data_IF_295235166650
#
_entry.id   IF_295235166650
#
_cell.length_a   1.000
_cell.length_b   1.000
_cell.length_c   1.000
_cell.angle_alpha   90.00
_cell.angle_beta   90.00
_cell.angle_gamma   90.00
#
_symmetry.space_group_name_H-M   'P 1'
#
loop_
_entity.id
_entity.type
_entity.pdbx_description
1 polymer ?
#
# COMPACT_ATOMS: atom_id res chain seq x y z
N UNK A 1 40.24 1.59 -19.12
CA UNK A 1 38.73 2.27 -18.36
C UNK A 1 38.35 1.48 -17.41
N UNK A 2 38.60 2.26 -16.53
CA UNK A 2 38.33 1.49 -15.12
C UNK A 2 37.32 1.43 -14.54
N UNK A 3 37.07 -0.09 -14.09
CA UNK A 3 36.14 -0.82 -13.37
C UNK A 3 34.67 0.20 -12.50
N UNK A 4 33.69 0.58 -13.27
CA UNK A 4 32.99 1.64 -12.77
C UNK A 4 32.17 0.38 -11.95
N UNK A 5 32.28 0.71 -9.89
CA UNK A 5 31.23 -0.31 -9.12
C UNK A 5 29.71 0.09 -9.35
N UNK A 6 29.67 -1.08 -9.52
CA UNK A 6 27.77 -0.86 -9.71
C UNK A 6 27.28 0.12 -8.71
N UNK A 7 26.32 0.97 -8.98
CA UNK A 7 24.86 0.90 -7.96
C UNK A 7 24.32 1.46 -8.61
N UNK A 8 22.70 1.23 -7.67
CA UNK A 8 21.30 1.43 -7.70
C UNK A 8 21.24 3.39 -7.64
N UNK A 9 19.85 3.65 -8.27
CA UNK A 9 19.54 4.99 -8.44
C UNK A 9 18.79 5.49 -6.84
N UNK A 10 19.40 6.74 -6.32
CA UNK A 10 18.85 7.21 -4.80
C UNK A 10 17.17 7.05 -4.98
N UNK A 11 17.56 6.20 -3.70
CA UNK A 11 16.05 5.91 -3.36
C UNK A 11 14.93 5.21 -4.06
N UNK A 12 15.77 3.90 -4.58
CA UNK A 12 15.23 2.61 -5.32
C UNK A 12 15.66 1.32 -4.55
N UNK A 13 15.69 0.45 -4.21
CA UNK A 13 16.40 -0.64 -3.63
C UNK A 13 16.38 -2.05 -5.01
N UNK A 14 17.11 -3.01 -3.90
CA UNK A 14 17.31 -4.11 -4.60
C UNK A 14 16.30 -5.04 -3.45
N UNK A 15 15.70 -6.12 -3.52
CA UNK A 15 15.23 -6.84 -2.87
C UNK A 15 15.79 -8.70 -2.34
N UNK A 16 16.58 -8.31 -1.66
CA UNK A 16 16.68 -10.04 -1.53
C UNK A 16 15.75 -11.69 -1.43
N UNK A 17 15.80 -12.80 -2.15
CA UNK A 17 15.41 -13.59 -2.51
C UNK A 17 14.35 -13.51 -0.58
N UNK A 18 14.79 -13.12 0.41
CA UNK A 18 14.24 -13.36 1.53
C UNK A 18 13.30 -12.41 2.05
N UNK A 19 13.79 -11.23 1.57
CA UNK A 19 12.86 -10.01 1.59
C UNK A 19 11.29 -10.03 0.56
N UNK A 20 12.00 -10.49 -0.96
CA UNK A 20 11.13 -10.82 -1.55
C UNK A 20 9.99 -11.63 -0.96
N UNK A 21 10.05 -12.76 -0.67
CA UNK A 21 9.39 -13.99 0.08
C UNK A 21 8.19 -13.13 1.07
N UNK A 22 8.87 -12.18 2.25
CA UNK A 22 7.85 -11.48 2.89
C UNK A 22 7.06 -10.11 2.20
N UNK A 23 7.71 -9.85 1.10
CA UNK A 23 6.67 -8.81 0.52
C UNK A 23 5.15 -9.70 -0.31
N UNK A 24 5.66 -10.97 -0.58
CA UNK A 24 5.06 -11.46 -1.34
C UNK A 24 4.06 -12.13 -0.32
N UNK A 25 4.48 -12.37 0.57
CA UNK A 25 3.40 -12.93 1.90
C UNK A 25 2.45 -11.00 2.35
N UNK A 26 2.92 -10.38 2.19
CA UNK A 26 1.92 -9.27 2.58
C UNK A 26 1.29 -8.93 1.13
N UNK A 27 1.75 -9.00 -0.24
CA UNK A 27 1.01 -9.07 -1.39
C UNK A 27 -0.66 -10.28 -1.12
N UNK A 28 0.24 -11.33 -0.74
CA UNK A 28 -1.06 -12.51 -0.87
C UNK A 28 -2.38 -11.89 -0.35
N UNK A 29 -1.40 -11.94 1.05
CA UNK A 29 -2.55 -11.21 2.20
C UNK A 29 -3.54 -10.04 1.80
N UNK A 30 -3.13 -8.98 1.20
CA UNK A 30 -3.57 -7.94 0.64
C UNK A 30 -5.04 -8.42 -0.42
N UNK A 31 -4.30 -9.48 -1.10
CA UNK A 31 -5.01 -9.73 -2.79
C UNK A 31 -6.37 -10.60 -2.25
N UNK A 32 -5.73 -11.32 -1.17
CA UNK A 32 -6.73 -12.51 -0.56
C UNK A 32 -7.58 -11.88 0.07
N UNK A 33 -7.78 -11.04 0.95
CA UNK A 33 -8.66 -9.64 1.44
C UNK A 33 -9.72 -9.26 0.62
N UNK A 34 -8.99 -8.74 -0.35
CA UNK A 34 -9.53 -7.99 -1.95
C UNK A 34 -10.80 -8.30 -2.45
N UNK A 35 -10.07 -9.89 -3.01
CA UNK A 35 -10.88 -11.38 -3.45
C UNK A 35 -12.33 -11.22 -2.60
N UNK A 36 -12.19 -11.65 -1.47
CA UNK A 36 -13.36 -11.90 -0.60
C UNK A 36 -14.54 -11.25 -0.59
N UNK A 37 -14.21 -9.78 -1.18
CA UNK A 37 -15.27 -8.68 -1.20
C UNK A 37 -15.49 -8.35 -2.95
N UNK A 38 -15.25 -9.26 -3.65
CA UNK A 38 -15.46 -8.78 -4.96
C UNK A 38 -14.96 -8.36 -5.86
N UNK A 39 -13.78 -7.46 -4.85
CA UNK A 39 -12.49 -7.02 -6.48
C UNK A 39 -12.18 -7.56 -7.44
N UNK A 40 -11.70 -7.36 -8.80
CA UNK A 40 -11.16 -7.96 -9.73
C UNK A 40 -9.86 -7.45 -9.82
N UNK A 41 -8.75 -7.91 -10.11
CA UNK A 41 -7.89 -7.27 -10.44
C UNK A 41 -7.58 -6.59 -11.66
N UNK A 42 -6.50 -5.53 -11.57
CA UNK A 42 -6.45 -4.53 -13.20
C UNK A 42 -5.11 -4.07 -12.69
N UNK A 43 -4.62 -4.04 -14.03
CA UNK A 43 -2.99 -3.40 -14.66
C UNK A 43 -3.18 -2.39 -15.36
N UNK A 44 -2.07 -1.58 -15.13
CA UNK A 44 -2.25 -0.80 -15.70
C UNK A 44 -0.86 -0.03 -16.25
N UNK A 45 -0.54 0.55 -17.77
CA UNK A 45 1.03 0.38 -17.84
C UNK A 45 1.85 1.22 -16.75
N UNK A 46 2.86 1.16 -17.08
CA UNK A 46 4.14 2.08 -15.90
C UNK A 46 4.08 3.49 -16.34
N UNK A 47 4.35 3.66 -17.04
CA UNK A 47 4.14 4.82 -18.16
C UNK A 47 3.33 5.12 -18.54
N UNK A 48 2.60 6.85 -18.42
CA UNK A 48 1.69 7.35 -19.02
C UNK A 48 1.84 8.47 -19.35
N UNK A 49 1.09 8.99 -20.81
CA UNK A 49 1.39 10.37 -21.23
C UNK A 49 1.61 11.59 -20.14
N UNK A 50 2.42 12.31 -20.14
CA UNK A 50 2.44 13.22 -19.39
C UNK A 50 1.53 13.95 -19.12
N UNK A 51 0.85 14.63 -20.27
CA UNK A 51 -0.81 15.31 -20.46
C UNK A 51 -1.67 14.35 -19.64
N UNK A 52 -1.97 13.42 -19.24
CA UNK A 52 -2.15 12.23 -18.26
C UNK A 52 -2.01 12.55 -17.17
N UNK A 53 -0.78 12.65 -16.74
CA UNK A 53 -0.35 13.26 -15.02
C UNK A 53 -0.63 14.65 -14.90
N UNK A 54 -0.02 15.20 -15.85
CA UNK A 54 0.27 16.82 -15.02
C UNK A 54 -0.90 17.81 -14.65
N UNK A 55 -0.91 18.12 -14.07
CA UNK A 55 -2.43 18.79 -13.35
C UNK A 55 -3.02 18.39 -12.44
N UNK A 56 -2.99 16.93 -11.81
CA UNK A 56 -3.87 16.28 -11.20
C UNK A 56 -3.88 16.41 -9.71
N UNK A 57 -1.91 16.26 -9.46
CA UNK A 57 -2.00 16.20 -8.08
C UNK A 57 -1.16 17.76 -7.43
N UNK A 58 -1.67 18.53 -7.95
CA UNK A 58 -1.37 20.23 -7.53
C UNK A 58 0.17 20.33 -7.73
N UNK A 59 0.67 21.44 -7.57
CA UNK A 59 1.94 22.35 -8.23
C UNK A 59 3.18 21.46 -7.62
N UNK A 60 2.83 20.89 -6.41
CA UNK A 60 3.98 20.37 -5.27
C UNK A 60 3.70 18.72 -6.11
N UNK A 61 2.90 17.90 -6.44
CA UNK A 61 2.78 16.88 -7.51
C UNK A 61 3.36 16.88 -8.08
N UNK A 62 3.12 17.78 -9.49
CA UNK A 62 3.34 17.49 -10.90
C UNK A 62 5.07 17.77 -10.52
N UNK A 63 5.54 18.77 -9.38
CA UNK A 63 7.44 18.59 -9.54
C UNK A 63 7.82 16.82 -8.97
N UNK A 64 6.77 16.20 -8.68
CA UNK A 64 7.76 15.08 -8.42
C UNK A 64 7.15 13.97 -8.94
N UNK A 65 6.65 14.10 -10.18
CA UNK A 65 6.41 13.75 -11.51
C UNK A 65 8.18 13.18 -12.22
N UNK A 66 8.58 12.03 -11.99
CA UNK A 66 9.46 11.27 -12.96
C UNK A 66 8.93 11.41 -14.58
N UNK A 67 9.78 12.21 -14.99
CA UNK A 67 9.34 12.90 -16.73
C UNK A 67 10.45 11.78 -17.24
N UNK A 68 9.92 11.25 -18.73
CA UNK A 68 11.05 9.87 -19.90
C UNK A 68 11.13 10.49 -21.12
N UNK A 69 12.36 11.35 -21.09
CA UNK A 69 12.85 11.38 -21.92
C UNK A 69 12.69 10.89 -23.72
N UNK A 70 12.31 11.78 -24.88
CA UNK A 70 12.00 10.96 -26.21
C UNK A 70 13.16 10.29 -26.32
N UNK A 71 12.54 9.12 -27.12
CA UNK A 71 13.40 7.95 -27.50
C UNK A 71 14.27 9.00 -28.79
N UNK A 72 15.04 8.79 -29.25
CA UNK A 72 16.10 8.94 -29.76
C UNK A 72 16.91 10.05 -29.95
N UNK A 73 16.40 11.40 -31.08
CA UNK A 73 17.49 12.56 -30.77
C UNK A 73 16.29 13.85 -30.10
N UNK A 74 15.93 13.44 -29.02
CA UNK A 74 15.05 13.97 -28.38
C UNK A 74 15.09 15.48 -28.45
N UNK A 75 16.33 16.11 -28.98
CA UNK A 75 16.44 17.41 -29.29
C UNK A 75 16.49 17.56 -30.59
N UNK A 76 16.37 17.23 -31.34
CA UNK A 76 16.14 17.03 -33.04
C UNK A 76 14.72 18.30 -33.71
N UNK A 77 15.56 19.29 -34.25
CA UNK A 77 14.73 20.27 -34.38
C UNK A 77 14.37 21.07 -33.37
N UNK A 78 14.67 21.35 -32.07
CA UNK A 78 14.27 22.09 -31.42
C UNK A 78 15.07 23.01 -31.07
N UNK A 79 14.72 24.34 -30.58
CA UNK A 79 15.73 25.41 -29.98
C UNK A 79 16.21 25.37 -28.92
N UNK A 80 17.27 25.89 -28.36
CA UNK A 80 18.12 25.69 -26.89
C UNK A 80 17.11 26.18 -25.77
N UNK A 81 15.78 26.74 -26.06
CA UNK A 81 14.86 27.57 -25.02
C UNK A 81 14.17 26.09 -25.19
N UNK A 82 13.76 25.36 -26.42
CA UNK A 82 12.62 24.61 -26.25
C UNK A 82 13.11 23.48 -25.67
N UNK A 83 14.15 23.07 -25.57
CA UNK A 83 14.96 21.38 -25.30
C UNK A 83 14.87 22.39 -23.26
N UNK A 84 14.88 23.20 -23.26
CA UNK A 84 14.99 23.50 -21.53
C UNK A 84 13.29 23.29 -21.09
N UNK A 85 12.26 22.90 -22.16
CA UNK A 85 10.84 23.14 -21.42
C UNK A 85 10.63 21.69 -21.46
N UNK A 86 10.11 20.72 -20.71
CA UNK A 86 10.13 19.19 -20.18
C UNK A 86 9.05 18.95 -21.09
N UNK A 87 8.49 19.68 -21.35
CA UNK A 87 6.85 19.06 -22.28
C UNK A 87 7.65 19.07 -23.72
N UNK A 88 8.57 19.84 -24.40
CA UNK A 88 9.20 19.67 -25.48
C UNK A 88 10.05 18.56 -25.75
N UNK A 89 10.23 17.68 -24.89
CA UNK A 89 11.39 16.54 -24.86
C UNK A 89 10.68 15.34 -24.33
N UNK A 90 9.41 15.26 -23.09
CA UNK A 90 9.15 14.35 -22.66
C UNK A 90 7.57 14.19 -22.68
N UNK A 91 7.36 13.29 -23.62
CA UNK A 91 5.82 12.82 -23.90
C UNK A 91 5.48 12.41 -22.78
N UNK A 92 5.90 11.41 -22.17
CA UNK A 92 5.98 10.04 -20.93
C UNK A 92 6.34 10.67 -19.73
N UNK A 93 5.49 9.71 -18.92
CA UNK A 93 6.13 9.74 -17.16
C UNK A 93 6.22 8.75 -16.55
N UNK A 94 6.50 8.13 -15.94
CA UNK A 94 6.24 7.18 -14.46
C UNK A 94 5.16 7.30 -13.82
N UNK A 95 3.94 6.30 -13.65
CA UNK A 95 2.74 6.92 -12.89
C UNK A 95 2.95 7.29 -11.70
N UNK A 96 2.67 8.33 -10.80
CA UNK A 96 2.99 8.81 -9.15
C UNK A 96 1.96 8.13 -8.49
N UNK A 97 0.94 7.46 -8.73
CA UNK A 97 -0.41 7.23 -8.20
C UNK A 97 -1.04 6.01 -9.55
N UNK A 98 -1.94 5.09 -9.02
CA UNK A 98 -2.46 3.80 -9.56
C UNK A 98 -4.11 4.53 -9.79
N UNK A 99 -4.30 5.70 -9.45
CA UNK A 99 -6.02 6.14 -9.32
C UNK A 99 -5.67 7.10 -10.81
N UNK A 100 -5.33 7.80 -10.95
CA UNK A 100 -5.10 8.63 -12.02
C UNK A 100 -5.05 7.90 -13.66
N UNK A 101 -4.42 6.68 -13.46
CA UNK A 101 -3.94 5.70 -14.66
C UNK A 101 -5.54 5.09 -14.55
N UNK A 102 -6.19 4.77 -13.33
CA UNK A 102 -6.91 3.98 -13.36
C UNK A 102 -8.49 4.86 -13.91
N UNK A 103 -8.76 6.28 -13.64
CA UNK A 103 -9.81 6.69 -13.88
C UNK A 103 -9.21 7.14 -15.56
N UNK A 104 -8.39 7.03 -16.24
CA UNK A 104 -8.15 7.06 -17.81
C UNK A 104 -8.42 5.55 -18.01
N UNK A 105 -7.99 4.71 -17.56
CA UNK A 105 -8.68 3.58 -18.22
C UNK A 105 -10.19 2.97 -18.33
N UNK A 106 -10.74 3.82 -17.10
CA UNK A 106 -12.89 3.70 -16.42
C UNK A 106 -12.97 4.24 -18.08
N UNK A 107 -12.53 5.25 -18.49
CA UNK A 107 -12.78 6.44 -19.03
C UNK A 107 -12.79 5.61 -20.88
N UNK A 108 -11.90 4.71 -21.06
CA UNK A 108 -11.18 4.42 -22.30
C UNK A 108 -12.05 3.06 -22.40
N UNK A 109 -12.43 2.31 -21.24
CA UNK A 109 -13.22 1.01 -21.63
C UNK A 109 -14.79 1.02 -21.02
N UNK A 110 -15.27 2.60 -20.61
CA UNK A 110 -16.46 2.41 -20.13
C UNK A 110 -17.95 1.84 -21.08
N UNK A 111 -17.77 1.58 -21.98
CA UNK A 111 -18.51 0.48 -23.15
C UNK A 111 -18.57 -0.79 -22.92
N UNK A 112 -16.97 -1.52 -22.52
CA UNK A 112 -16.76 -2.71 -21.42
C UNK A 112 -17.31 -2.87 -20.25
N UNK A 113 -17.09 -1.82 -19.64
CA UNK A 113 -17.49 -2.00 -17.83
C UNK A 113 -18.55 -2.05 -17.43
N UNK A 114 -18.80 -2.79 -16.42
CA UNK A 114 -19.73 -2.79 -15.76
C UNK A 114 -20.01 -2.08 -14.12
N UNK A 115 -20.87 -0.93 -14.35
CA UNK A 115 -21.07 -0.05 -13.27
C UNK A 115 -22.18 -0.58 -12.17
N UNK A 116 -21.67 -0.52 -10.62
CA UNK A 116 -20.44 0.00 -9.97
C UNK A 116 -19.30 -1.38 -10.28
N UNK A 117 -18.01 -0.27 -10.32
CA UNK A 117 -17.05 -1.69 -11.14
C UNK A 117 -15.99 -1.31 -10.10
N UNK A 118 -15.99 -2.70 -8.94
CA UNK A 118 -15.05 -3.17 -8.25
C UNK A 118 -13.36 -3.57 -8.72
N UNK A 119 -12.41 -2.43 -8.74
CA UNK A 119 -11.14 -3.15 -9.16
C UNK A 119 -10.04 -3.28 -7.66
N UNK A 120 -9.33 -4.36 -7.24
CA UNK A 120 -7.81 -3.99 -6.93
C UNK A 120 -6.81 -3.69 -7.98
N UNK A 121 -5.89 -2.91 -7.73
CA UNK A 121 -4.49 -3.43 -8.51
C UNK A 121 -3.04 -3.38 -7.55
N UNK A 122 -2.14 -3.55 -7.40
CA UNK A 122 -0.93 -3.99 -6.72
C UNK A 122 0.34 -3.57 -7.50
N UNK A 123 0.64 -2.79 -7.63
CA UNK A 123 1.89 -2.92 -8.79
C UNK A 123 2.94 -1.10 -8.14
N UNK A 124 4.15 -0.63 -8.42
CA UNK A 124 4.90 -0.16 -7.84
C UNK A 124 4.36 1.27 -8.57
N UNK A 125 4.97 2.31 -7.77
CA UNK A 125 4.30 3.79 -8.55
C UNK A 125 5.94 4.70 -7.77
N UNK A 126 6.26 6.32 -8.88
CA UNK A 126 7.53 6.52 -8.81
C UNK A 126 6.95 7.97 -8.36
N UNK A 127 7.67 8.37 -7.34
CA UNK A 127 7.89 9.64 -7.06
C UNK A 127 9.19 10.40 -6.47
N UNK A 128 9.44 11.54 -7.14
CA UNK A 128 11.00 12.10 -7.11
C UNK A 128 10.92 13.10 -5.45
N UNK A 129 10.55 12.14 -4.45
CA UNK A 129 10.64 12.29 -2.98
C UNK A 129 12.15 12.41 -2.62
N UNK A 130 12.57 13.76 -1.59
CA UNK A 130 13.59 13.12 -0.70
C UNK A 130 13.39 12.23 0.03
N UNK A 131 14.46 10.63 -0.71
CA UNK A 131 14.56 9.24 0.56
C UNK A 131 14.91 9.38 1.20
N UNK A 132 14.05 8.82 2.58
CA UNK A 132 14.35 8.71 4.40
C UNK A 132 13.63 7.78 4.24
N UNK A 133 13.48 6.96 5.81
CA UNK A 133 13.12 5.86 5.86
C UNK A 133 11.48 5.85 5.50
N UNK A 134 10.85 4.85 5.39
CA UNK A 134 9.44 5.06 4.98
C UNK A 134 9.20 5.95 3.83
N UNK A 135 10.22 6.45 3.16
CA UNK A 135 9.87 7.42 1.75
C UNK A 135 10.65 7.10 0.62
N UNK A 136 10.65 6.07 -0.29
CA UNK A 136 11.00 5.98 -1.19
C UNK A 136 11.25 6.65 -2.66
N UNK A 137 11.41 6.31 -3.51
CA UNK A 137 11.64 7.26 -4.89
C UNK A 137 11.01 5.90 -6.18
N UNK A 138 10.45 4.73 -5.68
CA UNK A 138 9.99 3.69 -6.14
C UNK A 138 9.39 2.72 -5.10
N UNK A 139 8.27 2.56 -4.83
CA UNK A 139 7.21 1.90 -4.08
C UNK A 139 5.95 1.31 -4.94
N UNK A 140 5.68 -0.07 -3.96
CA UNK A 140 4.29 -0.49 -4.23
C UNK A 140 2.98 0.08 -3.44
N UNK A 141 2.01 0.61 -4.10
CA UNK A 141 0.34 0.43 -3.38
C UNK A 141 0.13 -0.75 -3.65
N UNK A 142 -0.97 -0.79 -2.72
CA UNK A 142 -1.83 -2.01 -3.08
C UNK A 142 -3.38 -1.17 -3.22
N UNK A 143 -3.85 -0.93 -3.89
CA UNK A 143 -5.12 -0.25 -4.62
C UNK A 143 -5.83 -1.11 -4.93
N UNK A 144 -7.43 -0.36 -3.65
CA UNK A 144 -8.74 -1.08 -4.17
C UNK A 144 -9.90 -0.05 -4.15
N UNK A 145 -10.37 0.01 -4.98
CA UNK A 145 -11.16 1.11 -5.18
C UNK A 145 -12.99 0.53 -5.70
N UNK A 146 -13.79 1.24 -5.66
CA UNK A 146 -15.29 1.10 -6.42
C UNK A 146 -15.45 2.67 -6.83
N UNK A 147 -16.18 2.29 -8.30
CA UNK A 147 -16.29 3.31 -9.43
C UNK A 147 -17.67 3.57 -9.29
N UNK A 148 -18.59 4.54 -9.71
CA UNK A 148 -19.65 4.24 -10.97
C UNK A 148 -20.94 4.53 -9.75
N UNK A 149 -20.46 5.08 -8.73
CA UNK A 149 -21.99 4.74 -7.24
C UNK A 149 -21.22 5.96 -6.10
N UNK A 150 -21.78 6.55 -5.59
CA UNK A 150 -22.12 7.49 -4.63
C UNK A 150 -22.52 7.12 -3.39
N UNK A 151 -22.58 5.41 -3.48
CA UNK A 151 -23.28 4.91 -2.25
C UNK A 151 -22.11 4.86 -0.69
N UNK A 152 -22.48 5.31 0.19
CA UNK A 152 -21.61 5.49 1.60
C UNK A 152 -21.20 4.10 2.34
N UNK A 153 -21.88 2.98 1.43
CA UNK A 153 -21.53 1.71 1.92
C UNK A 153 -20.50 1.18 1.41
N UNK A 154 -19.96 1.93 0.54
CA UNK A 154 -18.37 2.02 0.04
C UNK A 154 -17.17 1.98 1.19
N UNK A 155 -17.54 3.41 1.64
CA UNK A 155 -16.79 3.61 2.56
C UNK A 155 -16.63 2.25 3.68
N UNK A 156 -18.33 1.91 4.01
CA UNK A 156 -18.09 1.24 5.41
C UNK A 156 -16.74 -0.03 5.06
N UNK A 157 -17.76 -0.60 3.79
CA UNK A 157 -16.88 -1.89 3.04
C UNK A 157 -15.20 -1.47 2.61
N UNK A 158 -14.65 -0.63 2.84
CA UNK A 158 -13.33 -0.38 3.01
C UNK A 158 -12.45 0.09 4.19
N UNK A 159 -13.60 0.82 4.99
CA UNK A 159 -13.02 0.85 6.75
C UNK A 159 -12.92 -1.06 6.83
N UNK A 160 -13.96 -1.70 6.78
CA UNK A 160 -13.60 -3.03 7.26
C UNK A 160 -12.84 -3.72 6.27
N UNK A 161 -12.29 -3.97 5.35
CA UNK A 161 -11.41 -4.10 4.55
C UNK A 161 -9.75 -4.13 5.39
N UNK A 162 -9.81 -2.67 5.61
CA UNK A 162 -8.25 -2.12 6.45
C UNK A 162 -8.48 -3.19 7.35
N UNK A 163 -9.70 -3.07 8.40
CA UNK A 163 -9.75 -3.82 9.59
C UNK A 163 -9.02 -5.27 9.23
N UNK A 164 -9.33 -6.04 8.39
CA UNK A 164 -9.28 -7.33 8.14
C UNK A 164 -7.75 -7.52 7.20
N UNK A 165 -7.34 -6.45 6.76
CA UNK A 165 -6.03 -6.74 6.36
C UNK A 165 -5.04 -6.59 7.50
N UNK A 166 -5.00 -5.54 8.44
CA UNK A 166 -4.18 -5.16 9.56
C UNK A 166 -4.18 -5.99 10.57
N UNK A 167 -5.07 -7.11 10.81
CA UNK A 167 -5.43 -8.09 11.64
C UNK A 167 -4.88 -9.28 11.20
N UNK A 168 -5.09 -9.55 9.89
CA UNK A 168 -4.36 -10.93 9.15
C UNK A 168 -2.69 -10.50 9.27
N UNK A 169 -2.60 -9.22 9.02
CA UNK A 169 -0.97 -9.09 9.32
C UNK A 169 -0.37 -8.58 10.52
N UNK A 170 -0.90 -8.82 11.89
CA UNK A 170 -0.61 -8.60 13.04
C UNK A 170 -0.23 -7.31 13.00
N UNK A 171 -1.12 -6.04 13.02
CA UNK A 171 -0.43 -4.76 12.99
C UNK A 171 -1.72 -4.36 13.85
N UNK A 172 -1.45 -3.74 14.68
CA UNK A 172 -2.62 -2.82 15.45
C UNK A 172 -2.48 -1.47 14.62
N UNK A 173 -3.65 -1.01 14.69
CA UNK A 173 -3.78 0.36 13.64
C UNK A 173 -4.95 1.23 14.03
N UNK A 174 -4.71 2.32 14.30
CA UNK A 174 -6.24 3.94 14.02
C UNK A 174 -6.30 3.87 12.66
N UNK A 175 -7.85 4.48 12.03
CA UNK A 175 -8.07 4.85 11.22
C UNK A 175 -8.17 6.44 11.73
N UNK A 176 -7.67 7.70 11.08
CA UNK A 176 -8.54 8.81 11.24
C UNK A 176 -9.48 9.02 9.75
N UNK A 177 -10.39 9.50 9.71
CA UNK A 177 -10.99 9.64 8.68
C UNK A 177 -11.44 11.61 8.96
N UNK A 178 -11.92 11.94 7.75
CA UNK A 178 -12.36 13.49 8.05
C UNK A 178 -13.28 13.20 6.76
N UNK A 179 -13.94 14.62 6.02
CA UNK A 179 -14.89 14.92 4.82
C UNK A 179 -13.75 15.93 4.26
N UNK A 180 -14.25 16.35 3.32
CA UNK A 180 -13.57 17.47 2.45
C UNK A 180 -14.75 18.23 2.40
N UNK A 181 -16.38 17.94 2.24
CA UNK A 181 -17.24 18.61 2.60
C UNK A 181 -17.22 19.25 3.90
N UNK A 182 -17.09 18.73 5.07
CA UNK A 182 -16.73 19.38 6.15
C UNK A 182 -15.83 20.30 6.30
N UNK A 183 -14.47 20.56 5.40
CA UNK A 183 -13.12 21.38 5.48
C UNK A 183 -13.38 22.17 5.01
N UNK A 184 -14.74 22.00 3.67
CA UNK A 184 -15.18 23.78 2.70
C UNK A 184 -16.22 23.96 3.76
N UNK A 185 -17.01 23.47 4.37
CA UNK A 185 -17.98 24.22 5.41
C UNK A 185 -17.03 25.14 6.16
N UNK A 186 -16.58 24.46 6.76
CA UNK A 186 -15.01 25.03 7.71
C UNK A 186 -14.78 26.74 7.52
N UNK A 187 -14.51 26.31 6.06
CA UNK A 187 -13.91 27.46 5.40
C UNK A 187 -14.90 28.83 5.15
N UNK A 188 -16.15 28.28 5.01
CA UNK A 188 -17.40 29.12 4.91
C UNK A 188 -17.86 29.80 6.04
N UNK A 189 -17.94 29.08 7.11
CA UNK A 189 -18.63 29.36 8.29
C UNK A 189 -17.18 30.57 9.22
N UNK A 190 -15.88 30.52 8.45
CA UNK A 190 -15.34 31.55 9.03
C UNK A 190 -15.07 33.02 7.64
N UNK A 191 -15.96 32.86 6.44
CA UNK A 191 -16.15 33.54 5.68
C UNK A 191 -14.97 33.42 4.95
N UNK A 192 -14.32 32.35 4.60
CA UNK A 192 -12.55 32.70 3.57
C UNK A 192 -13.42 31.52 2.76
N UNK A 193 -14.03 30.56 2.02
CA UNK A 193 -14.10 30.00 1.18
C UNK A 193 -13.62 29.59 -0.10
N UNK A 194 -13.15 30.86 -0.57
CA UNK A 194 -12.13 30.91 -1.47
C UNK A 194 -10.37 31.02 -1.22
N UNK A 195 -10.39 30.44 0.19
CA UNK A 195 -9.17 30.32 0.89
C UNK A 195 -8.96 28.77 1.06
N UNK A 196 -9.73 28.07 1.03
CA UNK A 196 -10.03 26.32 1.59
C UNK A 196 -8.74 25.64 1.57
N UNK A 197 -7.81 25.91 0.22
CA UNK A 197 -6.70 25.28 0.40
C UNK A 197 -5.61 25.82 1.14
N UNK A 198 -5.45 27.30 1.39
CA UNK A 198 -4.41 27.65 2.38
C UNK A 198 -4.93 27.04 3.88
N UNK A 199 -6.09 27.37 4.30
CA UNK A 199 -7.10 26.61 5.23
C UNK A 199 -5.90 25.10 5.67
N UNK A 200 -6.66 24.65 4.94
CA UNK A 200 -6.03 22.86 4.73
C UNK A 200 -5.03 22.60 4.49
N UNK A 201 -4.11 23.57 4.48
CA UNK A 201 -2.64 23.55 4.35
C UNK A 201 -1.90 23.70 5.55
N UNK A 202 -2.65 24.84 6.59
CA UNK A 202 -2.17 25.14 7.03
C UNK A 202 -2.45 24.00 8.64
N UNK A 203 -3.66 23.43 8.42
CA UNK A 203 -4.58 22.69 9.34
C UNK A 203 -3.71 21.61 9.56
N UNK A 204 -3.37 20.75 8.24
CA UNK A 204 -2.42 19.98 8.36
C UNK A 204 -1.12 19.61 9.01
N UNK A 205 -0.51 20.78 9.47
CA UNK A 205 0.64 21.32 10.17
C UNK A 205 0.62 21.00 11.62
N UNK A 206 -0.93 20.97 11.78
CA UNK A 206 -1.28 21.46 13.48
C UNK A 206 -0.66 20.05 14.76
N UNK A 207 -0.50 18.66 13.77
CA UNK A 207 -0.01 17.76 14.67
C UNK A 207 1.58 18.36 15.25
N UNK A 208 1.94 18.90 13.86
CA UNK A 208 3.57 19.02 13.87
C UNK A 208 3.82 20.27 14.40
N UNK A 209 3.80 21.68 14.09
CA UNK A 209 4.09 22.58 14.63
C UNK A 209 3.35 23.67 15.72
N UNK A 210 2.08 22.74 16.32
CA UNK A 210 1.44 23.29 16.86
C UNK A 210 0.08 24.46 16.56
N UNK A 211 -0.62 24.93 17.46
CA UNK A 211 -2.19 25.68 16.89
C UNK A 211 -1.46 27.13 16.93
N UNK A 212 -0.81 27.84 17.88
CA UNK A 212 -0.19 28.69 17.75
C UNK A 212 0.95 29.37 15.90
N UNK A 213 1.34 28.48 15.87
CA UNK A 213 2.20 28.79 14.45
C UNK A 213 1.01 28.43 13.54
N UNK A 214 0.69 27.62 13.34
CA UNK A 214 -0.57 27.12 12.69
C UNK A 214 -1.49 28.78 11.91
N UNK A 215 -1.75 29.35 13.67
CA UNK A 215 -2.49 30.23 13.08
C UNK A 215 -2.08 31.42 12.66
N UNK A 216 -0.42 31.84 12.89
CA UNK A 216 0.27 32.83 12.84
C UNK A 216 0.83 32.22 10.65
N UNK A 217 0.57 31.48 10.26
CA UNK A 217 0.57 30.92 9.19
C UNK A 217 -0.43 31.17 8.16
N UNK A 218 -1.68 31.14 9.00
CA UNK A 218 -2.89 31.30 8.22
C UNK A 218 -3.40 33.00 8.41
N UNK A 219 -2.58 33.85 9.30
CA UNK A 219 -2.74 35.57 8.94
C UNK A 219 -2.02 35.76 7.96
N UNK A 220 -0.45 35.34 7.98
CA UNK A 220 0.08 35.23 6.67
C UNK A 220 -0.49 34.86 5.38
N UNK A 221 -0.82 34.00 5.42
CA UNK A 221 -2.03 33.62 3.80
C UNK A 221 -2.62 34.70 4.15
N UNK A 222 -3.01 35.50 4.54
CA UNK A 222 -4.44 36.55 4.48
C UNK A 222 -5.92 36.19 4.74
N UNK A 223 -5.67 35.20 6.21
CA UNK A 223 -6.83 35.14 6.61
C UNK A 223 -7.25 36.50 7.85
N UNK A 224 -7.92 37.27 7.76
CA UNK A 224 -8.48 38.15 9.37
C UNK A 224 -8.31 37.54 10.45
N UNK A 225 -7.98 38.03 11.67
CA UNK A 225 -8.02 37.14 12.85
C UNK A 225 -9.42 36.80 12.83
N UNK A 226 -10.57 37.88 13.15
CA UNK A 226 -11.63 37.29 13.36
C UNK A 226 -11.82 35.75 12.99
N UNK A 227 -11.64 35.23 11.54
CA UNK A 227 -11.53 34.02 11.20
C UNK A 227 -10.69 32.84 11.83
N UNK A 228 -9.40 33.47 11.88
CA UNK A 228 -8.62 32.45 12.72
C UNK A 228 -9.19 32.38 14.39
N UNK A 229 -9.52 33.05 15.31
CA UNK A 229 -10.51 33.11 16.54
C UNK A 229 -11.52 32.03 16.36
N UNK A 230 -12.26 32.17 15.28
CA UNK A 230 -13.67 31.34 14.97
C UNK A 230 -12.99 30.08 14.81
N UNK A 231 -11.94 30.06 14.33
CA UNK A 231 -11.59 28.32 13.93
C UNK A 231 -11.06 27.53 15.05
N UNK A 232 -10.30 28.50 15.93
CA UNK A 232 -9.45 27.84 16.93
C UNK A 232 -10.20 27.23 17.74
N UNK A 233 -11.71 27.37 18.38
CA UNK A 233 -12.36 26.09 18.89
C UNK A 233 -12.55 24.71 17.97
N UNK A 234 -12.96 25.52 16.84
CA UNK A 234 -12.86 24.12 16.03
C UNK A 234 -12.01 23.02 15.92
N UNK A 235 -10.21 23.52 15.78
CA UNK A 235 -9.67 22.91 15.72
C UNK A 235 -9.18 22.11 17.68
N UNK A 236 -9.32 22.12 18.07
CA UNK A 236 -9.35 22.27 19.78
C UNK A 236 -10.60 21.52 19.92
N UNK A 237 -11.37 21.02 19.21
CA UNK A 237 -12.43 20.04 19.19
C UNK A 237 -11.99 18.50 19.85
N UNK A 238 -12.44 18.21 20.86
CA UNK A 238 -12.08 17.50 21.87
C UNK A 238 -13.14 16.08 22.30
N UNK A 239 -13.21 15.10 22.44
CA UNK A 239 -14.00 14.39 22.76
C UNK A 239 -14.30 13.06 21.95
N UNK A 240 -15.57 12.22 21.86
CA UNK A 240 -15.67 11.07 20.85
C UNK A 240 -16.20 11.67 19.39
N UNK A 241 -16.38 10.83 18.63
CA UNK A 241 -17.04 10.95 17.47
C UNK A 241 -18.10 11.44 17.40
N UNK A 242 -19.57 11.25 17.88
CA UNK A 242 -20.63 11.52 18.19
C UNK A 242 -20.66 13.20 18.64
N UNK A 243 -19.70 13.72 19.96
CA UNK A 243 -19.70 14.71 20.55
C UNK A 243 -19.19 15.98 19.48
N UNK A 244 -17.95 15.34 18.47
CA UNK A 244 -17.45 16.13 17.48
C UNK A 244 -18.03 16.73 16.97
N UNK A 245 -18.96 15.72 16.05
CA UNK A 245 -19.83 15.77 15.23
C UNK A 245 -21.48 17.33 15.15
N UNK A 246 -22.06 16.73 16.51
CA UNK A 246 -22.57 17.39 17.03
C UNK A 246 -22.12 18.94 17.44
N UNK A 247 -21.16 19.15 17.76
CA UNK A 247 -20.35 20.57 17.96
C UNK A 247 -20.16 21.22 16.17
N UNK A 248 -19.72 20.14 15.23
CA UNK A 248 -19.60 20.60 14.12
C UNK A 248 -21.03 21.24 13.38
N UNK A 249 -21.92 20.06 13.58
CA UNK A 249 -23.39 20.87 13.22
C UNK A 249 -23.99 22.16 14.43
N UNK A 250 -23.49 22.73 14.87
CA UNK A 250 -23.86 23.77 15.42
C UNK A 250 -22.98 24.82 14.49
N UNK A 251 -21.93 24.31 14.10
CA UNK A 251 -20.83 25.82 14.24
C UNK A 251 -21.14 25.74 11.75
N UNK A 252 -21.55 24.76 11.91
CA UNK A 252 -21.30 24.51 10.09
C UNK A 252 -23.43 25.17 9.54
N UNK A 253 -23.64 25.43 10.79
CA UNK A 253 -25.26 25.49 10.38
C UNK A 253 -25.33 26.89 8.79
N UNK A 254 -24.58 27.13 9.15
CA UNK A 254 -24.51 28.13 7.26
C UNK A 254 -23.75 27.45 6.46
N UNK A 255 -24.04 26.44 6.38
CA UNK A 255 -23.18 25.56 5.24
C UNK A 255 -23.90 24.65 4.85
N UNK A 256 -24.54 24.59 3.89
CA UNK A 256 -25.06 23.55 3.52
C UNK A 256 -23.94 21.92 3.00
N UNK A 257 -23.26 22.49 2.44
CA UNK A 257 -21.49 21.43 2.05
C UNK A 257 -21.49 21.15 3.06
N UNK A 258 -20.97 21.91 4.25
CA UNK A 258 -20.96 21.29 5.42
C UNK A 258 -21.48 20.45 6.67
N UNK A 259 -22.82 20.62 6.25
CA UNK A 259 -24.00 19.85 6.79
C UNK A 259 -24.38 18.68 6.40
N UNK A 260 -23.96 18.57 4.65
CA UNK A 260 -24.01 17.52 4.10
C UNK A 260 -22.73 16.48 4.04
N UNK A 261 -21.61 17.03 4.66
CA UNK A 261 -20.17 16.38 5.21
C UNK A 261 -20.37 15.50 6.19
N UNK A 262 -21.45 16.59 7.54
CA UNK A 262 -21.50 15.96 8.70
C UNK A 262 -22.66 14.52 8.87
N UNK A 263 -23.51 14.92 7.83
CA UNK A 263 -24.48 13.71 7.46
C UNK A 263 -23.85 12.35 6.94
N UNK A 264 -22.93 12.40 5.99
CA UNK A 264 -22.37 11.19 5.32
C UNK A 264 -21.20 10.86 6.38
N UNK A 265 -20.68 11.29 7.25
CA UNK A 265 -19.27 10.84 7.82
C UNK A 265 -20.59 10.22 9.36
N UNK A 266 -21.74 10.44 9.97
CA UNK A 266 -22.75 10.17 10.89
C UNK A 266 -23.45 8.70 10.18
N UNK A 267 -23.67 8.56 9.07
CA UNK A 267 -23.87 7.22 8.06
C UNK A 267 -23.12 6.54 8.23
N UNK A 268 -21.68 6.89 7.85
CA UNK A 268 -20.52 5.93 7.91
C UNK A 268 -20.17 5.15 9.08
N UNK A 269 -20.01 6.32 10.08
CA UNK A 269 -19.93 5.61 11.12
C UNK A 269 -21.08 4.91 12.25
N UNK A 270 -22.31 5.29 11.87
CA UNK A 270 -23.29 4.60 12.56
C UNK A 270 -22.97 2.93 12.03
N UNK A 271 -22.67 3.03 10.69
CA UNK A 271 -22.37 1.26 9.75
C UNK A 271 -21.38 0.81 10.63
N UNK A 272 -20.50 1.59 10.99
CA UNK A 272 -19.03 0.57 11.58
C UNK A 272 -19.60 0.50 12.74
N UNK A 273 -20.37 1.33 14.14
CA UNK A 273 -20.84 0.91 15.14
C UNK A 273 -22.02 -0.63 14.96
N UNK A 274 -22.93 -0.30 13.98
CA UNK A 274 -23.79 -1.21 13.77
C UNK A 274 -22.89 -2.70 13.52
N UNK A 275 -21.94 -2.42 12.65
CA UNK A 275 -21.17 -4.06 11.91
C UNK A 275 -20.69 -4.39 13.22
N UNK A 276 -19.79 -3.78 14.43
CA UNK A 276 -18.64 -4.40 15.03
C UNK A 276 -17.65 -4.47 14.75
N UNK A 277 -17.41 -3.29 13.96
CA UNK A 277 -15.78 -3.33 13.34
C UNK A 277 -15.10 -2.86 14.16
N UNK A 278 -14.39 -3.72 14.28
CA UNK A 278 -12.73 -3.53 15.56
C UNK A 278 -11.94 -2.66 15.54
N UNK A 279 -12.08 -1.58 14.45
CA UNK A 279 -10.89 -0.93 14.65
C UNK A 279 -11.50 0.42 15.33
N UNK A 280 -10.46 1.39 15.45
CA UNK A 280 -10.63 2.46 16.13
C UNK A 280 -10.66 3.60 14.71
N UNK A 281 -11.83 3.90 14.58
CA UNK A 281 -12.08 4.44 14.03
C UNK A 281 -12.32 6.39 14.47
N UNK A 282 -11.56 7.22 14.52
CA UNK A 282 -11.20 8.46 14.78
C UNK A 282 -11.78 9.96 13.47
N UNK A 283 -12.84 10.40 14.04
CA UNK A 283 -13.08 11.66 13.19
C UNK A 283 -11.82 12.93 13.21
N UNK A 284 -11.04 13.23 12.90
CA UNK A 284 -9.66 13.80 12.75
C UNK A 284 -9.74 15.11 11.98
N UNK A 285 -10.08 16.31 12.61
CA UNK A 285 -10.23 17.66 11.32
C UNK A 285 -8.77 17.96 11.05
N UNK A 286 -7.92 17.50 11.94
CA UNK A 286 -6.15 17.82 11.52
C UNK A 286 -5.84 17.37 10.04
N UNK A 287 -6.86 16.19 9.43
CA UNK A 287 -7.19 15.31 8.44
C UNK A 287 -7.09 15.87 7.44
N UNK A 288 -6.55 16.95 6.83
CA UNK A 288 -6.75 17.83 6.05
C UNK A 288 -5.99 18.13 5.02
N UNK A 289 -5.02 17.52 4.54
CA UNK A 289 -4.13 16.77 3.60
C UNK A 289 -4.79 15.79 2.65
N UNK A 290 -4.84 15.31 1.42
CA UNK A 290 -4.76 14.64 0.90
C UNK A 290 -4.72 14.74 -0.89
N UNK A 291 -4.93 13.77 -1.60
CA UNK A 291 -4.35 14.39 -3.22
C UNK A 291 -5.68 15.29 -3.66
N UNK A 292 -5.55 16.23 -4.30
CA UNK A 292 -6.40 17.50 -4.75
C UNK A 292 -7.60 16.75 -5.39
N UNK A 293 -8.04 15.82 -5.68
CA UNK A 293 -8.65 15.03 -6.57
C UNK A 293 -10.02 15.02 -5.65
N UNK A 294 -9.65 14.79 -4.17
CA UNK A 294 -10.98 14.14 -3.20
C UNK A 294 -11.88 15.00 -3.13
N UNK A 295 -12.92 14.54 -2.50
CA UNK A 295 -14.59 15.45 -2.51
C UNK A 295 -15.11 15.16 -1.97
N UNK A 296 -15.13 13.63 -0.70
CA UNK A 296 -15.84 13.51 0.44
C UNK A 296 -15.37 12.79 1.28
N UNK A 297 -15.10 11.95 2.03
CA UNK A 297 -14.34 11.08 2.89
C UNK A 297 -12.98 10.94 2.17
N UNK A 298 -11.98 11.30 3.58
CA UNK A 298 -10.44 10.93 3.11
C UNK A 298 -10.18 9.84 4.47
N UNK A 299 -9.63 9.21 4.60
CA UNK A 299 -8.60 8.26 5.23
C UNK A 299 -7.21 8.27 5.36
N UNK A 300 -6.81 8.26 6.56
CA UNK A 300 -5.31 7.62 6.66
C UNK A 300 -5.75 7.08 8.07
N UNK A 301 -4.65 5.54 7.96
CA UNK A 301 -3.87 4.51 8.81
C UNK A 301 -2.84 4.77 9.18
N UNK A 302 -2.93 5.06 10.48
CA UNK A 302 -1.19 4.76 11.53
C UNK A 302 -1.18 3.45 12.26
N UNK A 303 0.19 3.07 11.88
CA UNK A 303 0.11 2.23 12.98
C UNK A 303 0.81 2.42 14.56
N UNK A 304 0.16 1.54 15.23
CA UNK A 304 -0.28 2.06 17.10
C UNK A 304 1.78 1.91 17.50
N UNK A 305 2.11 0.99 16.89
CA UNK A 305 3.29 0.03 17.98
C UNK A 305 4.18 0.76 17.18
N UNK A 306 4.88 1.26 15.92
CA UNK A 306 5.85 1.60 15.21
C UNK A 306 5.49 3.04 14.54
N UNK A 307 6.42 3.83 15.11
CA UNK A 307 6.26 5.30 14.79
C UNK A 307 7.02 4.99 13.04
N UNK A 308 6.09 5.00 12.08
CA UNK A 308 6.53 5.40 11.02
C UNK A 308 5.25 6.41 10.25
N UNK A 309 5.16 7.47 8.91
CA UNK A 309 4.16 7.53 8.49
C UNK A 309 2.62 7.02 8.06
N UNK A 310 1.94 7.34 7.31
CA UNK A 310 0.25 6.47 7.05
C UNK A 310 0.55 5.61 6.44
N UNK A 311 0.38 4.18 6.94
CA UNK A 311 0.38 2.97 6.45
C UNK A 311 -0.37 2.28 5.03
N UNK A 312 -1.91 3.70 5.29
CA UNK A 312 -2.72 2.76 4.32
C UNK A 312 -3.45 4.74 4.21
N UNK A 313 -3.97 5.21 3.25
CA UNK A 313 -5.24 6.42 3.00
C UNK A 313 -5.91 6.23 1.85
N UNK A 314 -6.71 7.09 1.40
CA UNK A 314 -7.10 7.32 0.65
C UNK A 314 -8.24 8.36 0.56
N UNK A 315 -9.65 7.92 -0.51
CA UNK A 315 -10.57 8.91 -0.40
C UNK A 315 -11.82 8.81 -1.18
N UNK A 316 -12.80 9.33 -1.24
CA UNK A 316 -13.65 9.62 -2.52
C UNK A 316 -13.44 10.78 -3.38
N UNK A 317 -13.35 10.64 -4.43
CA UNK A 317 -13.06 11.27 -5.85
C UNK A 317 -14.29 11.30 -6.56
N UNK A 318 -15.04 12.38 -6.37
CA UNK A 318 -16.48 12.39 -7.69
C UNK A 318 -16.24 13.01 -8.85
N UNK A 319 -15.15 13.81 -9.27
CA UNK A 319 -15.29 13.85 -11.05
C UNK A 319 -13.32 13.62 -11.59
N UNK A 320 -13.08 12.60 -10.85
CA UNK A 320 -11.84 12.69 -11.49
C UNK A 320 -11.60 11.86 -13.08
N UNK A 321 -12.96 11.25 -13.59
CA UNK A 321 -13.56 10.80 -14.71
C UNK A 321 -13.31 12.10 -15.77
N UNK A 322 -13.84 13.25 -15.29
CA UNK A 322 -14.01 14.36 -16.24
C UNK A 322 -13.06 15.35 -16.35
N UNK A 323 -11.73 14.79 -15.99
CA UNK A 323 -10.86 15.22 -16.88
C UNK A 323 -10.29 14.79 -17.81
N UNK A 324 -10.72 13.71 -18.51
CA UNK A 324 -10.72 12.73 -19.75
C UNK A 324 -12.09 12.33 -20.17
N UNK A 325 -13.03 13.47 -19.75
CA UNK A 325 -14.11 13.93 -20.86
C UNK A 325 -15.42 12.47 -20.47
N UNK A 326 -15.33 11.76 -19.32
CA UNK A 326 -16.49 11.46 -18.06
C UNK A 326 -16.53 12.08 -16.95
N UNK A 327 -17.88 13.28 -17.02
CA UNK A 327 -18.40 13.67 -15.94
C UNK A 327 -19.03 12.70 -14.91
N UNK A 328 -19.03 13.29 -13.96
CA UNK A 328 -20.04 12.69 -13.11
C UNK A 328 -19.94 11.45 -12.36
N UNK A 329 -19.01 10.73 -12.46
CA UNK A 329 -18.29 9.05 -12.05
C UNK A 329 -17.96 9.51 -10.59
N UNK A 330 -18.72 9.16 -9.80
CA UNK A 330 -18.02 8.81 -8.33
C UNK A 330 -17.40 7.52 -8.22
N UNK A 331 -16.11 8.17 -7.46
CA UNK A 331 -15.38 6.78 -7.41
C UNK A 331 -14.67 6.96 -5.46
N UNK A 332 -14.52 6.02 -4.85
CA UNK A 332 -14.13 5.87 -3.63
C UNK A 332 -12.77 4.89 -3.54
N UNK A 333 -11.79 4.74 -2.80
CA UNK A 333 -10.88 3.89 -3.14
C UNK A 333 -9.73 4.32 -1.71
N UNK A 334 -8.72 3.15 -1.57
CA UNK A 334 -7.98 3.43 -0.80
C UNK A 334 -6.41 2.62 -0.94
N UNK A 335 -5.53 2.94 -0.50
CA UNK A 335 -4.29 2.38 -1.07
C UNK A 335 -3.06 2.22 0.25
N UNK A 336 -3.19 0.46 0.45
CA UNK A 336 -2.28 -0.03 1.18
C UNK A 336 -0.50 0.17 0.96
N UNK A 337 0.03 0.80 1.46
CA UNK A 337 1.61 1.26 1.00
C UNK A 337 2.86 -0.11 1.73
N UNK A 338 2.55 -1.13 0.60
CA UNK A 338 3.36 -2.14 0.94
C UNK A 338 4.82 -1.70 1.66
N UNK A 339 5.47 -1.09 1.14
CA UNK A 339 6.92 -1.04 1.69
C UNK A 339 6.88 -0.52 3.19
N UNK A 340 6.05 0.44 3.88
CA UNK A 340 5.93 0.89 4.84
C UNK A 340 5.08 -0.12 5.71
N UNK A 341 3.97 -0.88 5.32
CA UNK A 341 3.46 -2.39 5.63
C UNK A 341 4.63 -3.50 6.20
N UNK A 342 5.85 -3.31 5.10
CA UNK A 342 7.16 -4.44 5.29
C UNK A 342 8.25 -3.61 6.47
N UNK A 343 8.07 -2.40 6.45
CA UNK A 343 9.12 -1.79 7.52
C UNK A 343 8.35 -1.83 9.07
N UNK A 344 7.14 -2.02 8.90
CA UNK A 344 6.66 -2.42 10.09
C UNK A 344 6.55 -3.65 11.20
N UNK A 345 6.31 -4.17 9.74
CA UNK A 345 6.73 -5.96 10.17
C UNK A 345 7.78 -6.28 10.01
N UNK A 346 8.39 -6.09 9.37
CA UNK A 346 10.21 -6.13 10.21
C UNK A 346 10.70 -5.99 11.21
N UNK A 347 10.28 -4.07 11.60
CA UNK A 347 10.36 -3.55 12.90
C UNK A 347 9.73 -4.16 13.93
N UNK A 348 8.69 -5.20 13.94
CA UNK A 348 8.08 -5.82 15.01
C UNK A 348 8.05 -7.00 15.29
N UNK A 349 8.76 -7.68 13.88
CA UNK A 349 9.23 -9.21 13.94
C UNK A 349 7.72 -9.99 14.02
N UNK A 350 7.08 -9.74 12.70
CA UNK A 350 5.52 -9.69 12.79
C UNK A 350 5.62 -11.18 11.64
N UNK A 351 6.99 -11.51 10.89
CA UNK A 351 6.57 -12.10 9.85
C UNK A 351 6.67 -13.58 10.13
N UNK A 352 5.62 -14.28 9.93
CA UNK A 352 5.76 -15.90 9.99
C UNK A 352 6.90 -16.27 9.60
N UNK A 353 7.66 -17.56 10.30
CA UNK A 353 8.75 -18.43 10.15
C UNK A 353 8.86 -19.16 8.77
N UNK A 354 7.74 -19.50 8.56
CA UNK A 354 7.55 -19.66 7.17
C UNK A 354 7.82 -19.43 5.75
N UNK A 355 8.24 -18.17 6.05
CA UNK A 355 8.47 -17.04 4.50
C UNK A 355 9.93 -16.64 4.91
N UNK A 356 10.43 -17.12 5.37
CA UNK A 356 11.63 -17.18 5.31
C UNK A 356 12.61 -17.65 4.47
N UNK A 357 12.01 -18.82 4.06
CA UNK A 357 12.28 -20.12 3.39
C UNK A 357 12.07 -20.34 2.00
N UNK A 358 12.71 -20.26 0.93
CA UNK A 358 11.82 -21.38 0.04
C UNK A 358 11.87 -22.49 -0.19
N UNK A 359 12.55 -22.76 0.06
CA UNK A 359 12.68 -24.58 0.68
C UNK A 359 12.31 -25.01 1.90
N UNK A 360 11.14 -25.78 2.30
CA UNK A 360 11.55 -26.57 3.42
C UNK A 360 12.24 -27.98 3.62
N UNK A 361 12.13 -28.50 2.41
CA UNK A 361 12.63 -29.79 3.06
C UNK A 361 13.91 -29.90 1.95
N UNK A 362 15.25 -30.46 2.29
CA UNK A 362 16.57 -30.48 1.47
C UNK A 362 16.59 -31.80 1.54
N UNK A 363 16.76 -32.56 0.17
CA UNK A 363 17.64 -34.28 0.41
C UNK A 363 18.94 -34.21 -0.01
N UNK A 364 19.59 -34.99 0.62
CA UNK A 364 21.15 -34.97 0.56
C UNK A 364 21.33 -36.26 -0.40
N UNK A 365 22.45 -35.74 -1.39
CA UNK A 365 22.85 -36.67 -2.47
C UNK A 365 23.91 -36.81 -2.09
N UNK A 366 24.24 -38.56 -1.70
CA UNK A 366 25.42 -39.32 -1.08
C UNK A 366 25.80 -40.50 -2.37
N UNK A 367 25.23 -40.95 -3.32
CA UNK A 367 25.68 -41.75 -4.01
C UNK A 367 24.34 -41.97 -5.59
N UNK A 368 24.48 -42.84 -6.63
CA UNK A 368 23.71 -43.08 -7.45
C UNK A 368 22.35 -43.91 -7.11
N UNK A 369 22.26 -44.61 -6.09
CA UNK A 369 21.18 -45.42 -5.94
C UNK A 369 20.55 -44.83 -5.02
N UNK A 370 21.17 -43.94 -3.93
CA UNK A 370 20.63 -43.14 -3.45
C UNK A 370 19.83 -41.95 -3.88
N UNK A 371 20.40 -41.45 -4.64
CA UNK A 371 19.85 -40.22 -5.36
C UNK A 371 18.71 -40.84 -6.15
N UNK A 372 18.62 -42.01 -7.15
CA UNK A 372 17.29 -42.33 -7.52
C UNK A 372 15.96 -42.39 -6.34
N UNK A 373 16.01 -42.85 -5.14
CA UNK A 373 15.28 -43.27 -4.04
C UNK A 373 14.97 -41.69 -3.70
N UNK A 374 15.69 -41.14 -3.47
CA UNK A 374 15.15 -39.55 -2.90
C UNK A 374 14.50 -38.63 -3.92
N UNK A 375 15.09 -39.10 -5.63
CA UNK A 375 14.14 -38.18 -6.17
C UNK A 375 12.33 -38.58 -6.69
N UNK A 376 12.52 -39.75 -6.24
CA UNK A 376 11.11 -40.26 -6.21
C UNK A 376 10.34 -39.86 -4.97
N UNK A 377 10.99 -40.09 -3.75
CA UNK A 377 10.31 -39.38 -2.38
C UNK A 377 10.75 -37.51 -2.56
N UNK A 378 11.08 -37.09 -3.20
CA UNK A 378 10.99 -35.91 -3.32
C UNK A 378 9.89 -35.33 -4.66
N UNK A 379 9.96 -36.09 -5.13
CA UNK A 379 8.84 -35.74 -6.46
C UNK A 379 7.21 -35.97 -5.91
N UNK A 380 7.08 -37.00 -4.36
CA UNK A 380 5.34 -36.72 -3.97
C UNK A 380 5.45 -35.75 -3.05
N UNK A 381 6.45 -35.01 -2.50
CA UNK A 381 6.48 -34.27 -1.96
C UNK A 381 6.28 -33.08 -2.47
N UNK A 382 6.63 -32.73 -3.46
CA UNK A 382 6.43 -31.65 -4.62
C UNK A 382 5.18 -31.62 -4.77
N UNK A 383 4.55 -33.47 -5.35
CA UNK A 383 3.44 -33.60 -5.84
C UNK A 383 2.03 -32.77 -4.60
N UNK A 384 2.47 -33.39 -3.37
CA UNK A 384 1.86 -32.92 -2.08
C UNK A 384 1.78 -31.09 -2.04
N UNK A 385 2.32 -30.31 -2.97
CA UNK A 385 2.78 -28.99 -2.74
C UNK A 385 4.08 -28.67 -1.41
N UNK A 386 4.54 -29.75 -1.28
CA UNK A 386 5.71 -29.54 -0.30
C UNK A 386 6.78 -28.70 -0.97
N UNK A 387 7.60 -27.38 -0.81
CA UNK A 387 8.64 -26.94 -1.43
C UNK A 387 9.89 -27.42 -0.72
N UNK A 388 10.76 -28.59 -2.01
CA UNK A 388 11.70 -29.38 -1.81
C UNK A 388 12.23 -29.49 -2.80
N UNK A 389 14.28 -29.69 -2.49
CA UNK A 389 15.07 -29.29 -3.49
C UNK A 389 15.97 -30.83 -2.66
N UNK A 390 16.62 -31.43 -3.87
CA UNK A 390 18.31 -32.14 -3.84
C UNK A 390 19.67 -31.16 -3.92
N UNK A 391 20.51 -31.88 -3.03
CA UNK A 391 22.03 -31.60 -3.52
C UNK A 391 21.55 -31.61 -5.17
N UNK A 392 22.46 -30.89 -5.75
CA UNK A 392 22.59 -31.27 -7.43
C UNK A 392 23.88 -32.29 -7.33
N UNK A 393 25.25 -31.92 -6.54
CA UNK A 393 26.36 -33.08 -6.96
C UNK A 393 26.41 -34.08 -5.88
N UNK A 394 26.41 -35.19 -6.17
CA UNK A 394 27.27 -36.08 -5.25
C UNK A 394 28.37 -35.51 -4.29
N UNK A 395 28.33 -35.83 -2.87
CA UNK A 395 29.37 -35.25 -2.19
C UNK A 395 29.04 -35.52 -0.41
N UNK A 396 30.21 -34.93 -0.02
CA UNK A 396 30.22 -35.28 0.94
C UNK A 396 28.98 -34.79 2.14
N UNK A 397 28.06 -35.24 3.04
CA UNK A 397 27.60 -34.94 4.25
C UNK A 397 27.44 -33.24 4.58
N UNK A 398 28.68 -33.15 5.05
CA UNK A 398 29.46 -32.02 5.76
C UNK A 398 28.99 -30.96 4.45
N UNK A 399 29.56 -30.41 3.92
CA UNK A 399 29.27 -29.69 2.55
C UNK A 399 27.76 -29.34 2.42
N UNK A 400 26.82 -30.42 2.15
CA UNK A 400 25.80 -30.53 2.05
C UNK A 400 24.78 -29.88 3.18
N UNK A 401 24.96 -30.43 4.58
CA UNK A 401 24.85 -29.60 6.32
C UNK A 401 24.76 -28.17 6.22
N UNK A 402 26.39 -27.79 5.06
CA UNK A 402 26.60 -26.33 5.45
C UNK A 402 25.67 -25.74 4.53
N UNK A 403 25.43 -26.50 3.06
CA UNK A 403 24.59 -25.72 2.20
C UNK A 403 23.26 -25.28 3.31
N UNK A 404 22.56 -26.13 3.38
CA UNK A 404 21.26 -26.40 4.13
C UNK A 404 21.19 -25.55 4.95
N UNK A 405 22.11 -25.47 5.83
CA UNK A 405 22.45 -24.44 7.54
C UNK A 405 22.33 -22.50 6.74
N UNK A 406 23.13 -22.58 5.49
CA UNK A 406 23.48 -21.20 5.06
C UNK A 406 22.31 -21.20 4.39
N UNK A 407 21.56 -21.78 4.21
CA UNK A 407 20.28 -21.70 2.79
C UNK A 407 18.97 -21.11 4.28
N UNK A 408 19.33 -21.96 5.62
CA UNK A 408 18.24 -21.10 6.55
C UNK A 408 17.05 -22.44 6.04
N UNK A 409 17.27 -23.68 5.63
CA UNK A 409 16.10 -24.62 5.05
C UNK A 409 16.15 -25.45 6.32
N UNK A 410 15.00 -25.49 7.05
CA UNK A 410 14.52 -25.88 8.51
C UNK A 410 14.87 -27.48 8.46
N UNK A 411 14.64 -28.43 7.15
CA UNK A 411 14.70 -30.16 7.16
C UNK A 411 15.46 -30.14 6.05
N UNK A 412 16.29 -31.65 6.52
CA UNK A 412 17.41 -32.18 6.42
C UNK A 412 16.67 -33.49 6.31
N UNK A 413 16.54 -34.13 4.62
CA UNK A 413 16.10 -35.72 4.84
C UNK A 413 17.30 -36.31 3.90
N UNK A 414 18.15 -36.90 4.70
CA UNK A 414 19.25 -38.21 4.63
C UNK A 414 18.31 -39.33 4.37
N UNK A 415 19.14 -39.87 2.98
CA UNK A 415 18.74 -41.01 2.16
C UNK A 415 20.27 -42.15 1.61
N UNK A 416 20.87 -42.39 3.02
CA UNK A 416 21.87 -43.37 2.89
C UNK A 416 21.47 -44.68 2.54
N UNK A 417 22.39 -45.50 2.38
CA UNK A 417 22.29 -47.15 2.17
C UNK A 417 21.80 -48.05 3.06
N UNK A 418 21.87 -47.23 4.55
CA UNK A 418 20.79 -47.39 5.90
C UNK A 418 19.47 -47.58 5.73
N UNK A 419 19.02 -46.45 4.90
CA UNK A 419 18.03 -45.88 5.19
C UNK A 419 17.07 -46.87 4.19
N UNK A 420 18.13 -46.72 2.55
CA UNK A 420 17.17 -47.54 1.62
C UNK A 420 17.20 -48.87 2.18
N UNK A 421 17.85 -49.93 3.14
CA UNK A 421 17.35 -50.97 3.22
C UNK A 421 16.55 -50.78 4.46
N UNK A 422 16.57 -49.81 5.21
CA UNK A 422 15.30 -49.57 5.80
C UNK A 422 14.17 -49.13 5.43
N UNK A 423 14.10 -48.51 4.37
CA UNK A 423 12.73 -48.23 3.61
C UNK A 423 12.53 -46.86 4.58
N UNK A 424 13.62 -46.28 4.69
CA UNK A 424 13.29 -45.02 6.43
C UNK A 424 14.46 -43.93 5.96
N UNK A 425 13.45 -42.86 5.77
CA UNK A 425 14.18 -41.50 5.53
C UNK A 425 14.58 -41.24 6.96
N UNK A 426 15.96 -40.80 7.38
CA UNK A 426 16.42 -39.79 8.31
C UNK A 426 16.04 -38.17 8.34
N UNK A 427 14.99 -38.16 8.73
CA UNK A 427 14.58 -36.38 8.87
C UNK A 427 15.00 -35.80 10.14
N UNK A 428 16.16 -34.12 9.73
CA UNK A 428 16.88 -33.92 10.52
C UNK A 428 16.22 -32.11 10.52
N UNK A 429 15.51 -32.11 11.98
CA UNK A 429 15.14 -30.50 12.07
C UNK A 429 16.36 -29.89 12.37
N UNK A 430 16.54 -28.71 11.26
CA UNK A 430 18.45 -27.99 11.82
C UNK A 430 17.94 -26.68 12.66
N UNK A 431 16.93 -26.46 13.19
CA UNK A 431 16.66 -25.48 14.13
C UNK A 431 16.82 -26.44 15.61
N UNK A 432 16.51 -27.59 16.02
CA UNK A 432 16.46 -28.36 17.04
C UNK A 432 17.62 -29.16 17.16
N UNK A 433 18.06 -29.65 16.04
CA UNK A 433 18.91 -31.05 15.69
C UNK A 433 18.39 -31.88 16.15
N UNK A 434 16.94 -32.13 15.90
CA UNK A 434 16.52 -33.58 16.35
C UNK A 434 16.49 -34.55 15.15
N UNK A 435 16.62 -35.86 15.22
CA UNK A 435 16.92 -36.84 13.90
C UNK A 435 15.64 -37.46 14.52
N UNK A 436 14.84 -37.70 13.27
CA UNK A 436 13.77 -38.91 13.39
C UNK A 436 14.05 -39.58 12.15
N UNK A 437 13.70 -41.33 12.05
CA UNK A 437 13.23 -42.11 10.82
C UNK A 437 12.03 -42.24 10.87
N UNK A 438 11.98 -41.84 9.46
CA UNK A 438 10.74 -41.72 9.49
C UNK A 438 10.41 -42.57 7.93
N UNK A 439 9.37 -43.81 7.88
CA UNK A 439 9.27 -44.89 6.53
C UNK A 439 9.06 -43.90 5.29
N UNK A 440 9.21 -44.49 4.23
CA UNK A 440 9.07 -43.31 2.92
C UNK A 440 7.54 -43.31 2.74
N UNK A 441 7.02 -44.17 2.59
CA UNK A 441 5.43 -43.73 2.90
C UNK A 441 4.98 -42.97 3.62
N UNK A 442 5.49 -42.43 4.72
CA UNK A 442 4.97 -41.73 5.26
C UNK A 442 5.16 -40.32 5.35
N UNK A 443 6.33 -40.02 4.32
CA UNK A 443 7.31 -38.99 4.60
C UNK A 443 6.62 -37.87 4.20
N UNK A 444 5.62 -37.71 3.14
CA UNK A 444 4.87 -36.64 2.57
C UNK A 444 3.96 -36.95 3.82
N UNK A 445 3.10 -37.27 4.43
CA UNK A 445 2.00 -37.22 5.42
C UNK A 445 3.04 -36.01 6.87
N UNK A 446 4.43 -36.25 6.95
CA UNK A 446 5.10 -36.07 7.85
C UNK A 446 5.63 -34.40 7.64
N UNK A 447 5.30 -33.86 6.27
CA UNK A 447 5.60 -33.06 5.67
C UNK A 447 4.35 -32.14 5.71
N UNK A 448 3.05 -32.58 5.57
CA UNK A 448 1.96 -32.09 5.49
C UNK A 448 1.23 -31.15 6.86
#
# INVERSE_FOLDING_TARGET
MGIQKPSIPKGTRDFSPAEMMRRQYIFDTVKGVFRTYGFAPLETPSMENLSTLLGKYGEEGDKLLFKILNSGDYAAGLSDDEVRQASRICEKGLRYDLTVPFARYVVQHQGELTFPFKRYQVQPVWRADRPQKGRYREFYQCDVDVIGTRSLLCEVELIEIVERVFRALGIRVALKMNNRKILFGIAEAIGHADKMMDITVAIDKLEKIGLDNVKAELLERGLRQEAVDKLQPILELSGDNAQKLMKLREVLAVSETGLKGIEEMETVLGYVERLGIGLDVELDLSLARGLNYYTGAIFEVKALDFAIGSICGGGRYDDLTGIFGMPDMSGVGISFGADRIYDVMAGLGLFPEEVNFSTRVFFTNLGQEEQAAALGLLRELRDAGVAAEIYPDCGKMKKQMEYANRRGIPYVVIVGSQELEAKAATVKDMRSGEQRQVPFGELTAYFK
#
